data_IF_183605716216
#
_entry.id   IF_183605716216
#
_cell.length_a   1.000
_cell.length_b   1.000
_cell.length_c   1.000
_cell.angle_alpha   90.00
_cell.angle_beta   90.00
_cell.angle_gamma   90.00
#
_symmetry.space_group_name_H-M   'P 1'
#
loop_
_entity.id
_entity.type
_entity.pdbx_description
1 polymer ?
#
# COMPACT_ATOMS: atom_id res chain seq x y z
N UNK A 1 -13.36 -27.97 3.62
CA UNK A 1 -11.90 -27.66 4.19
C UNK A 1 -11.57 -26.53 3.26
N UNK A 2 -10.87 -25.47 3.95
CA UNK A 2 -10.17 -24.43 2.88
C UNK A 2 -9.07 -24.91 3.03
N UNK A 3 -8.55 -24.40 2.22
CA UNK A 3 -7.12 -24.25 1.50
C UNK A 3 -6.06 -23.36 2.12
N UNK A 4 -4.66 -24.05 2.86
CA UNK A 4 -3.73 -22.59 3.11
C UNK A 4 -3.05 -21.82 1.93
N UNK A 5 -3.17 -20.86 2.06
CA UNK A 5 -2.40 -19.95 1.33
C UNK A 5 -0.97 -20.09 0.85
N UNK A 6 -0.59 -21.13 0.61
CA UNK A 6 0.80 -21.61 0.10
C UNK A 6 1.37 -20.45 -0.51
N UNK A 7 2.54 -19.90 -0.84
CA UNK A 7 3.44 -18.74 -1.71
C UNK A 7 2.35 -17.21 -1.76
N UNK A 8 0.98 -17.43 -1.00
CA UNK A 8 0.07 -16.41 -1.77
C UNK A 8 0.36 -15.46 -0.29
N UNK A 9 -0.06 -14.10 -0.30
CA UNK A 9 0.04 -13.29 0.62
C UNK A 9 -0.25 -12.15 0.34
N UNK A 10 -1.16 -12.03 -0.76
CA UNK A 10 -1.83 -10.70 -0.37
C UNK A 10 -3.21 -11.09 -0.12
N UNK A 11 -4.03 -10.06 0.83
CA UNK A 11 -4.75 -10.47 1.48
C UNK A 11 -6.17 -10.24 0.73
N UNK A 12 -6.09 -9.76 -0.54
CA UNK A 12 -7.61 -9.34 -0.72
C UNK A 12 -7.17 -11.10 -1.58
N UNK A 13 -6.25 -11.33 -2.31
CA UNK A 13 -6.69 -12.64 -2.98
C UNK A 13 -6.77 -13.80 -2.17
N UNK A 14 -6.66 -13.72 -0.70
CA UNK A 14 -6.43 -14.79 0.17
C UNK A 14 -8.38 -14.97 0.73
N UNK A 15 -9.14 -13.63 0.66
CA UNK A 15 -10.10 -13.19 0.83
C UNK A 15 -11.07 -13.19 -0.18
N UNK A 16 -10.71 -13.78 -1.59
CA UNK A 16 -11.84 -13.88 -2.56
C UNK A 16 -11.50 -15.57 -2.83
N UNK A 17 -10.40 -16.07 -2.66
CA UNK A 17 -9.89 -17.29 -3.03
C UNK A 17 -10.50 -18.09 -1.74
N UNK A 18 -11.09 -17.59 -0.68
CA UNK A 18 -11.67 -18.30 0.69
C UNK A 18 -10.60 -18.95 1.06
N UNK A 19 -9.16 -18.40 1.64
CA UNK A 19 -8.19 -19.49 1.75
C UNK A 19 -8.30 -19.29 3.60
N UNK A 20 -7.36 -20.43 4.11
CA UNK A 20 -7.34 -20.38 5.46
C UNK A 20 -6.73 -19.41 5.88
N UNK A 21 -6.72 -18.14 6.65
CA UNK A 21 -5.70 -17.11 7.10
C UNK A 21 -6.05 -17.12 8.74
N UNK A 22 -5.32 -17.16 9.56
CA UNK A 22 -5.59 -16.56 10.77
C UNK A 22 -6.26 -15.41 10.93
N UNK A 23 -7.06 -14.71 11.84
CA UNK A 23 -7.70 -13.30 11.62
C UNK A 23 -7.12 -12.81 12.59
N UNK A 24 -6.34 -11.58 12.16
CA UNK A 24 -5.16 -10.81 12.54
C UNK A 24 -5.83 -9.19 12.53
N UNK A 25 -6.95 -9.36 12.18
CA UNK A 25 -7.73 -7.59 11.59
C UNK A 25 -7.77 -7.00 12.86
N UNK A 26 -7.90 -7.00 14.00
CA UNK A 26 -7.79 -6.42 15.31
C UNK A 26 -6.63 -5.37 15.03
N UNK A 27 -5.54 -6.19 14.92
CA UNK A 27 -4.21 -5.01 14.75
C UNK A 27 -4.41 -4.14 13.69
N UNK A 28 -5.18 -3.78 12.54
CA UNK A 28 -5.57 -2.67 12.52
C UNK A 28 -6.12 -1.60 13.07
N UNK A 29 -7.31 -2.10 14.31
CA UNK A 29 -7.69 -1.30 15.53
C UNK A 29 -6.69 -0.07 16.19
N UNK A 30 -5.53 -1.58 16.98
CA UNK A 30 -4.49 -1.04 17.43
C UNK A 30 -3.53 -0.40 16.76
N UNK A 31 -3.29 -0.37 15.29
CA UNK A 31 -2.63 0.45 14.71
C UNK A 31 -2.83 1.69 14.14
N UNK A 32 -4.39 2.18 14.61
CA UNK A 32 -4.64 3.28 14.10
C UNK A 32 -5.29 3.88 15.53
N UNK A 33 -5.67 3.12 15.91
CA UNK A 33 -5.99 4.08 17.71
C UNK A 33 -4.94 4.78 18.53
N UNK A 34 -3.48 3.84 18.26
CA UNK A 34 -2.38 4.40 18.50
C UNK A 34 -1.80 5.74 18.00
N UNK A 35 -1.46 6.36 18.77
CA UNK A 35 -0.39 7.41 18.64
C UNK A 35 0.77 7.98 17.96
N UNK A 36 1.33 6.57 17.98
CA UNK A 36 2.90 6.28 17.12
C UNK A 36 2.58 6.88 16.17
N UNK A 37 3.61 8.08 15.88
CA UNK A 37 3.80 8.46 14.29
C UNK A 37 4.74 7.32 13.32
N UNK A 38 5.27 6.42 13.54
CA UNK A 38 6.20 5.32 13.16
C UNK A 38 5.57 4.14 13.84
N UNK A 39 5.89 3.22 13.16
CA UNK A 39 4.79 1.87 13.61
C UNK A 39 6.63 0.89 13.21
N UNK A 40 7.30 0.12 14.18
CA UNK A 40 8.18 -0.87 13.54
C UNK A 40 7.01 -2.54 14.06
N UNK A 41 6.88 -3.05 12.81
CA UNK A 41 6.35 -4.42 12.97
C UNK A 41 7.85 -5.24 12.65
N UNK A 42 8.50 -6.06 13.89
CA UNK A 42 9.64 -7.18 14.12
C UNK A 42 9.06 -8.07 13.54
N UNK A 43 10.36 -8.34 12.70
CA UNK A 43 10.21 -9.43 11.59
C UNK A 43 10.47 -11.00 12.08
N UNK A 44 9.99 -11.95 12.88
CA UNK A 44 10.20 -13.20 12.86
C UNK A 44 9.63 -13.75 11.52
N UNK A 45 10.40 -14.72 10.60
CA UNK A 45 10.18 -15.47 9.68
C UNK A 45 8.93 -16.17 9.67
N UNK A 46 8.13 -16.10 8.82
CA UNK A 46 6.84 -16.82 8.56
C UNK A 46 6.12 -16.07 8.92
N UNK A 47 5.40 -14.75 9.76
CA UNK A 47 4.86 -14.39 10.80
C UNK A 47 3.80 -13.36 9.95
N UNK A 48 3.70 -14.07 8.29
CA UNK A 48 2.63 -13.18 7.71
C UNK A 48 2.48 -11.74 7.50
N UNK A 49 3.85 -11.62 7.58
CA UNK A 49 4.10 -9.25 7.34
C UNK A 49 3.71 -8.82 6.15
N UNK A 50 3.93 -9.99 5.26
CA UNK A 50 3.37 -9.60 3.58
C UNK A 50 2.14 -9.16 3.72
N UNK A 51 1.18 -10.22 3.83
CA UNK A 51 -0.29 -10.31 4.33
C UNK A 51 -0.70 -9.55 5.24
N UNK A 52 -0.05 -8.94 6.23
CA UNK A 52 -0.30 -8.01 7.15
C UNK A 52 -0.19 -6.40 6.33
N UNK A 53 1.00 -6.32 5.70
CA UNK A 53 1.00 -5.20 4.99
C UNK A 53 0.01 -5.07 4.31
N UNK A 54 -0.34 -5.71 3.12
CA UNK A 54 -1.25 -6.05 2.43
C UNK A 54 -2.56 -5.92 2.97
N UNK A 55 -2.80 -6.11 4.05
CA UNK A 55 -4.17 -6.10 4.95
C UNK A 55 -4.36 -4.56 5.09
N UNK A 56 -3.22 -3.64 5.69
CA UNK A 56 -3.40 -2.57 5.90
C UNK A 56 -3.36 -1.69 4.76
N UNK A 57 -2.09 -2.13 3.46
CA UNK A 57 -2.57 -1.08 2.60
C UNK A 57 -4.47 -1.19 2.20
N UNK A 58 -4.93 -2.47 1.79
CA UNK A 58 -6.57 -3.14 1.51
C UNK A 58 -7.31 -2.03 2.26
N UNK A 59 -7.06 -1.97 3.82
CA UNK A 59 -7.60 -1.22 4.62
C UNK A 59 -7.41 0.40 4.55
N UNK A 60 -6.67 0.89 4.67
CA UNK A 60 -6.00 2.45 4.56
C UNK A 60 -6.76 3.57 3.08
N UNK A 61 -6.45 2.47 2.14
CA UNK A 61 -6.68 2.86 0.32
C UNK A 61 -7.47 3.29 0.05
N UNK A 62 -7.66 5.43 0.14
CA UNK A 62 -8.76 5.53 -0.04
C UNK A 62 -9.32 5.65 -1.70
N UNK A 63 -8.20 4.91 -2.67
CA UNK A 63 -8.94 4.30 -3.81
C UNK A 63 -8.83 2.94 -4.18
N UNK A 64 -8.97 2.49 -2.89
CA UNK A 64 -9.61 1.00 -2.76
C UNK A 64 -11.46 1.49 -2.21
N UNK A 65 -12.20 0.84 -2.95
CA UNK A 65 -13.75 0.93 -2.47
C UNK A 65 -14.56 0.41 -1.59
N UNK A 66 -15.04 0.90 -0.96
CA UNK A 66 -15.94 0.48 0.43
C UNK A 66 -16.57 -0.42 0.14
N UNK A 67 -17.22 -1.10 -0.60
CA UNK A 67 -18.04 -2.43 -0.79
C UNK A 67 -17.10 -3.13 -1.36
N UNK A 68 -15.73 -3.24 -1.79
CA UNK A 68 -14.45 -4.28 -1.89
C UNK A 68 -13.79 -4.35 -0.63
N UNK A 69 -13.47 -3.03 0.15
CA UNK A 69 -13.06 -3.62 1.77
C UNK A 69 -14.84 -4.35 2.34
N UNK A 70 -15.37 -3.50 2.90
CA UNK A 70 -16.45 -4.48 3.38
C UNK A 70 -16.57 -5.84 3.06
N UNK A 71 -16.22 -6.43 1.44
CA UNK A 71 -15.95 -7.83 1.51
C UNK A 71 -14.96 -8.38 2.36
N UNK A 72 -13.72 -7.78 2.35
CA UNK A 72 -12.60 -8.40 2.58
C UNK A 72 -12.66 -8.57 3.82
N UNK A 73 -13.72 -7.59 4.93
CA UNK A 73 -13.67 -7.39 6.55
C UNK A 73 -15.19 -7.94 6.96
N UNK A 74 -16.19 -8.35 6.28
CA UNK A 74 -17.43 -8.35 6.72
C UNK A 74 -17.16 -9.72 7.70
N UNK A 75 -16.22 -10.86 7.35
CA UNK A 75 -16.24 -12.13 8.40
C UNK A 75 -15.14 -12.17 9.08
N UNK A 76 -14.48 -10.71 9.68
CA UNK A 76 -13.35 -10.47 10.52
C UNK A 76 -13.95 -9.97 12.03
N UNK A 77 -12.86 -9.92 12.77
CA UNK A 77 -12.81 -9.62 14.08
C UNK A 77 -12.66 -8.30 14.17
N UNK A 78 -12.51 -7.16 13.18
CA UNK A 78 -12.63 -5.99 13.32
C UNK A 78 -13.63 -5.43 12.57
N UNK A 79 -14.61 -5.98 11.87
CA UNK A 79 -15.49 -6.54 11.74
C UNK A 79 -16.98 -6.46 12.55
N UNK A 80 -16.76 -7.53 13.76
CA UNK A 80 -17.51 -7.62 14.76
C UNK A 80 -17.27 -6.16 15.87
N UNK A 81 -16.53 -5.38 15.64
CA UNK A 81 -16.06 -4.17 16.38
C UNK A 81 -17.27 -3.09 15.75
N UNK A 82 -17.99 -2.89 16.94
CA UNK A 82 -19.37 -1.89 16.47
C UNK A 82 -20.16 -2.14 14.96
N UNK A 83 -20.28 -3.64 15.17
CA UNK A 83 -20.74 -3.88 13.89
C UNK A 83 -21.09 -3.67 12.43
N UNK A 84 -19.48 -3.41 12.19
CA UNK A 84 -18.59 -3.20 10.75
C UNK A 84 -18.64 -1.25 10.87
N UNK A 85 -19.05 -0.79 11.61
CA UNK A 85 -18.94 0.93 11.66
C UNK A 85 -17.86 0.74 11.74
N UNK A 86 -16.35 0.40 12.42
CA UNK A 86 -15.51 0.91 12.56
C UNK A 86 -14.56 1.11 11.08
N UNK A 87 -15.36 0.11 10.41
CA UNK A 87 -14.51 -0.06 9.01
C UNK A 87 -14.90 0.58 8.16
N UNK A 88 -16.32 0.55 7.99
CA UNK A 88 -16.71 2.12 7.67
C UNK A 88 -16.55 3.24 7.98
N UNK A 89 -15.86 3.59 9.74
CA UNK A 89 -15.28 5.19 9.42
C UNK A 89 -14.59 5.55 9.64
N UNK A 90 -13.20 4.17 9.70
CA UNK A 90 -11.53 3.93 9.76
C UNK A 90 -11.03 3.74 8.45
N UNK A 91 -11.46 2.94 7.47
CA UNK A 91 -11.17 2.38 6.39
C UNK A 91 -11.24 3.27 5.77
N UNK A 92 -10.13 3.67 4.17
CA UNK A 92 -10.17 3.95 3.00
C UNK A 92 -10.10 5.53 3.44
N UNK A 93 -9.38 5.50 5.15
CA UNK A 93 -9.12 7.58 5.42
C UNK A 93 -7.72 7.71 4.91
N UNK A 94 -6.72 7.13 3.93
CA UNK A 94 -5.54 7.42 3.78
C UNK A 94 -5.18 7.25 2.43
N UNK A 95 -4.55 8.29 1.55
CA UNK A 95 -3.63 7.91 0.49
C UNK A 95 -2.52 6.88 1.04
N UNK A 96 -2.14 5.64 -0.21
CA UNK A 96 -1.11 4.45 0.39
C UNK A 96 -0.39 4.44 -0.47
N UNK A 97 0.96 4.63 0.11
CA UNK A 97 2.17 4.45 -1.19
C UNK A 97 2.47 3.19 -0.91
N UNK A 98 2.24 2.13 -1.90
CA UNK A 98 2.80 0.95 -0.98
C UNK A 98 4.05 0.24 -2.09
N UNK A 99 5.36 -0.22 -1.19
CA UNK A 99 6.67 -0.57 -2.31
C UNK A 99 7.45 -2.10 -1.05
N UNK A 100 7.87 -2.53 -2.36
CA UNK A 100 7.97 -3.64 -1.95
C UNK A 100 9.91 -3.91 -2.63
N UNK A 101 10.81 -4.54 -1.70
CA UNK A 101 12.05 -4.58 -1.96
C UNK A 101 12.03 -6.34 -2.17
N UNK A 102 11.06 -7.15 -1.91
CA UNK A 102 11.34 -8.26 -1.99
C UNK A 102 11.94 -8.90 -3.58
N UNK A 103 12.35 -8.06 -4.36
CA UNK A 103 12.80 -8.78 -5.92
C UNK A 103 14.56 -7.98 -5.95
N UNK A 104 14.92 -6.95 -4.94
CA UNK A 104 16.22 -6.32 -4.46
C UNK A 104 17.17 -7.59 -4.00
N UNK A 105 16.62 -8.52 -3.50
CA UNK A 105 17.82 -9.68 -3.34
C UNK A 105 18.78 -10.52 -4.15
N UNK A 106 20.06 -10.97 -3.69
CA UNK A 106 20.74 -11.49 -4.53
C UNK A 106 21.27 -11.22 -6.14
N UNK A 107 21.17 -9.43 -5.99
CA UNK A 107 21.86 -8.55 -6.97
C UNK A 107 22.84 -8.26 -6.96
N UNK A 108 23.90 -7.89 -7.88
CA UNK A 108 24.68 -6.74 -7.27
C UNK A 108 24.51 -5.42 -7.41
N UNK A 109 25.27 -4.53 -7.53
CA UNK A 109 25.05 -3.08 -7.09
C UNK A 109 24.44 -2.09 -8.20
N UNK A 110 24.60 -3.03 -9.75
CA UNK A 110 24.19 -2.25 -11.03
C UNK A 110 22.68 -3.07 -11.08
N UNK A 111 22.89 -3.79 -11.00
CA UNK A 111 21.14 -4.44 -10.83
C UNK A 111 20.56 -4.02 -10.20
N UNK A 112 21.21 -4.18 -8.39
CA UNK A 112 20.10 -2.96 -7.44
C UNK A 112 19.57 -1.62 -8.30
N UNK A 113 19.93 -0.89 -8.48
CA UNK A 113 20.19 0.43 -8.89
C UNK A 113 18.92 0.23 -10.49
N UNK A 114 19.20 -0.73 -10.98
CA UNK A 114 18.31 -1.14 -12.04
C UNK A 114 17.02 -1.17 -11.74
N UNK A 115 16.98 -1.87 -10.37
CA UNK A 115 15.17 -2.21 -9.79
C UNK A 115 15.51 -1.50 -9.02
N UNK A 116 15.56 -0.50 -8.43
CA UNK A 116 14.85 0.64 -8.27
C UNK A 116 14.28 1.44 -8.40
N UNK A 117 15.04 1.79 -9.85
CA UNK A 117 14.00 2.61 -10.63
C UNK A 117 13.43 2.13 -11.17
N UNK A 118 13.33 0.63 -11.72
CA UNK A 118 11.51 -0.17 -11.83
C UNK A 118 10.86 -0.04 -10.71
N UNK A 119 11.48 -0.35 -9.83
CA UNK A 119 10.08 -0.24 -8.58
C UNK A 119 9.62 1.24 -8.25
N UNK A 120 10.45 2.39 -8.31
CA UNK A 120 9.95 3.37 -8.16
C UNK A 120 8.91 4.13 -9.25
N UNK A 121 9.22 3.43 -10.36
CA UNK A 121 8.16 3.35 -12.08
C UNK A 121 6.86 2.67 -11.69
N UNK A 122 6.86 1.60 -11.09
CA UNK A 122 5.65 0.66 -11.14
C UNK A 122 4.77 1.68 -9.69
N UNK A 123 5.50 1.85 -8.55
CA UNK A 123 4.80 3.05 -7.53
C UNK A 123 4.05 4.04 -8.54
N UNK A 124 4.66 5.03 -9.47
CA UNK A 124 4.31 6.02 -10.00
C UNK A 124 3.14 5.62 -10.68
N UNK A 125 3.26 4.33 -11.49
CA UNK A 125 2.41 3.65 -12.47
C UNK A 125 1.08 3.43 -11.62
N UNK A 126 1.23 3.30 -10.30
CA UNK A 126 -0.44 2.66 -9.33
C UNK A 126 -0.98 4.24 -9.09
N UNK A 127 -0.39 5.14 -9.26
CA UNK A 127 -0.57 6.56 -9.02
C UNK A 127 -0.83 7.23 -10.02
N UNK A 128 -0.95 6.56 -11.06
CA UNK A 128 -0.71 7.61 -12.86
C UNK A 128 -2.49 8.32 -12.49
N UNK A 129 -3.66 8.31 -12.30
CA UNK A 129 -4.48 9.25 -11.77
C UNK A 129 -4.35 10.56 -11.60
N UNK A 130 -3.17 10.98 -10.65
CA UNK A 130 -2.44 12.44 -10.68
C UNK A 130 -2.72 13.35 -11.66
N UNK A 131 -2.19 12.74 -13.11
CA UNK A 131 -1.95 13.18 -13.89
C UNK A 131 -3.20 13.59 -14.88
N UNK A 132 -3.94 12.58 -14.87
CA UNK A 132 -5.14 12.79 -15.62
C UNK A 132 -6.05 14.03 -15.28
N UNK A 133 -6.26 14.77 -13.98
CA UNK A 133 -7.16 15.59 -13.47
C UNK A 133 -6.33 17.05 -13.50
N UNK A 134 -5.59 17.08 -14.29
CA UNK A 134 -5.15 18.60 -14.63
C UNK A 134 -4.72 19.26 -12.74
N UNK A 135 -4.33 18.18 -11.86
CA UNK A 135 -3.61 19.06 -10.66
C UNK A 135 -2.35 18.93 -10.68
N UNK A 136 -1.59 18.78 -11.42
CA UNK A 136 -0.09 18.57 -11.10
C UNK A 136 0.21 19.44 -12.25
N UNK A 137 1.11 20.52 -12.21
CA UNK A 137 1.61 21.83 -12.68
C UNK A 137 3.08 21.18 -13.94
N UNK A 138 3.12 21.54 -14.68
CA UNK A 138 3.68 20.89 -16.02
C UNK A 138 4.88 20.38 -15.68
N UNK A 139 5.66 20.91 -15.16
CA UNK A 139 7.26 20.64 -14.67
C UNK A 139 6.89 19.25 -13.81
N UNK A 140 6.00 19.42 -12.75
CA UNK A 140 5.23 18.33 -12.11
C UNK A 140 5.47 17.26 -13.43
N UNK A 141 4.42 17.26 -13.72
CA UNK A 141 3.59 16.55 -14.81
C UNK A 141 4.97 15.71 -15.78
N UNK A 142 5.92 16.40 -16.35
CA UNK A 142 6.90 16.20 -17.08
C UNK A 142 7.91 15.48 -16.35
N UNK A 143 8.31 15.79 -14.83
CA UNK A 143 8.85 14.48 -14.16
C UNK A 143 8.25 13.70 -13.72
N UNK A 144 7.31 13.42 -13.35
CA UNK A 144 6.41 12.25 -12.96
C UNK A 144 6.50 11.49 -14.29
N UNK A 145 6.32 11.93 -15.56
CA UNK A 145 6.30 11.16 -16.78
C UNK A 145 8.15 10.37 -16.82
N UNK A 146 8.82 11.16 -16.87
CA UNK A 146 10.26 10.86 -16.63
C UNK A 146 10.35 9.19 -15.45
N UNK A 147 9.97 9.74 -14.64
CA UNK A 147 10.24 8.47 -13.17
C UNK A 147 8.93 7.17 -14.14
N UNK A 148 8.02 7.74 -14.34
CA UNK A 148 6.77 6.69 -14.95
C UNK A 148 7.55 5.91 -16.56
N UNK A 149 8.33 6.26 -17.21
CA UNK A 149 9.22 5.50 -18.19
C UNK A 149 10.27 5.65 -17.44
N UNK A 150 10.71 5.37 -16.95
CA UNK A 150 12.38 4.85 -15.85
C UNK A 150 13.56 5.78 -16.63
N UNK A 151 12.84 7.24 -17.07
CA UNK A 151 14.24 7.56 -17.59
C UNK A 151 15.47 7.72 -16.86
N UNK A 152 16.75 7.66 -17.45
CA UNK A 152 17.86 8.45 -16.65
C UNK A 152 17.83 9.59 -16.54
N UNK A 153 17.29 10.74 -17.04
CA UNK A 153 17.65 12.03 -16.26
C UNK A 153 16.63 11.95 -15.37
N UNK A 154 15.45 11.23 -15.00
CA UNK A 154 14.43 11.20 -13.42
C UNK A 154 15.17 11.70 -12.01
N UNK A 155 14.87 12.27 -11.20
CA UNK A 155 15.43 12.42 -9.83
C UNK A 155 14.80 11.36 -9.29
N UNK A 156 15.31 10.29 -9.06
CA UNK A 156 14.97 9.19 -8.25
C UNK A 156 15.44 9.33 -6.56
N UNK A 157 15.96 10.07 -6.35
CA UNK A 157 16.05 10.46 -5.24
C UNK A 157 14.96 11.32 -4.28
N UNK A 158 14.66 11.90 -4.92
CA UNK A 158 13.01 12.97 -4.73
C UNK A 158 12.29 12.36 -4.80
N UNK A 159 11.97 11.16 -5.64
CA UNK A 159 10.71 10.80 -6.53
C UNK A 159 9.86 10.24 -5.45
N UNK A 160 10.30 9.64 -4.22
CA UNK A 160 8.82 8.79 -3.45
C UNK A 160 8.41 10.55 -2.11
N UNK A 161 9.44 11.16 -1.88
CA UNK A 161 8.92 12.35 -1.88
C UNK A 161 7.97 13.28 -2.15
N UNK A 162 8.45 13.71 -3.29
CA UNK A 162 7.99 14.21 -4.41
C UNK A 162 5.80 13.61 -4.62
N UNK A 163 6.24 12.20 -4.79
CA UNK A 163 4.98 11.47 -4.62
C UNK A 163 4.30 11.60 -3.31
N UNK A 164 4.77 11.81 -2.10
CA UNK A 164 4.04 12.07 -0.77
C UNK A 164 3.46 13.64 -0.81
N UNK A 165 4.59 14.03 -1.64
CA UNK A 165 3.51 15.86 -1.35
C UNK A 165 2.52 15.93 -2.43
N UNK A 166 2.62 14.81 -3.67
CA UNK A 166 1.47 15.21 -4.89
C UNK A 166 0.32 14.96 -4.13
N UNK A 167 0.11 13.51 -3.21
CA UNK A 167 -0.94 12.92 -2.92
C UNK A 167 -1.28 13.33 -1.61
N UNK A 168 -0.35 13.95 -0.69
CA UNK A 168 -0.69 15.13 0.26
C UNK A 168 -1.51 16.39 -0.19
N UNK A 169 -1.06 16.70 -1.53
CA UNK A 169 -1.97 18.25 -1.87
C UNK A 169 -3.14 17.46 -2.43
N UNK A 170 -3.32 16.28 -3.36
CA UNK A 170 -4.24 15.84 -3.94
C UNK A 170 -5.57 15.25 -2.76
N UNK A 171 -5.26 14.98 -2.08
CA UNK A 171 -6.28 14.71 -1.24
C UNK A 171 -6.42 15.11 0.25
N UNK A 172 -5.55 16.06 0.78
CA UNK A 172 -5.52 16.75 1.47
C UNK A 172 -5.24 15.95 2.84
N UNK A 173 -4.95 15.05 3.11
CA UNK A 173 -4.38 13.71 3.63
C UNK A 173 -3.25 13.39 3.90
N UNK A 174 -2.88 13.21 5.36
CA UNK A 174 -1.22 12.11 5.23
C UNK A 174 -1.09 11.34 4.52
N UNK A 175 0.22 10.82 3.54
CA UNK A 175 0.03 9.38 3.24
C UNK A 175 0.52 8.35 4.11
N UNK A 176 0.34 7.07 4.22
CA UNK A 176 0.83 5.75 4.82
C UNK A 176 1.61 5.39 3.74
N UNK A 177 3.04 4.99 4.05
CA UNK A 177 4.05 4.62 3.25
C UNK A 177 4.60 2.99 3.38
N UNK A 178 4.49 1.89 2.56
CA UNK A 178 3.90 0.78 3.46
C UNK A 178 5.39 -0.27 2.82
#
# INVERSE_FOLDING_TARGET
LRRYPIGESDYKEIKIQNFFAFDKTLFLKHFFDDSAKVTLLLRPRRFAKTTTMSMLKYFSDMNEPQSSREMMFKDTKIWSEQGGQYVRDHGGQYPVIFITFNECSNINWEGLKKRLIVLISDVYKHHRYLMEKDFLAEDEKLEFKRILNASPEADYEGALRKLSEYLYRYYNKKVIIL
#
